data_IF_301466660952
#
_entry.id   IF_301466660952
#
_cell.length_a   1.000
_cell.length_b   1.000
_cell.length_c   1.000
_cell.angle_alpha   90.00
_cell.angle_beta   90.00
_cell.angle_gamma   90.00
#
_symmetry.space_group_name_H-M   'P 1'
#
loop_
_entity.id
_entity.type
_entity.pdbx_description
1 polymer ?
#
# COMPACT_ATOMS: atom_id res chain seq x y z
N UNK A 1 -10.83 4.61 -6.09
CA UNK A 1 -9.86 6.41 -5.90
C UNK A 1 -8.96 6.61 -7.60
N UNK A 2 -8.75 7.92 -7.76
CA UNK A 2 -7.88 8.13 -8.57
C UNK A 2 -6.24 8.42 -7.77
N UNK A 3 -5.34 8.30 -8.73
CA UNK A 3 -3.81 8.32 -8.20
C UNK A 3 -3.62 9.68 -7.37
N UNK A 4 -4.23 10.82 -7.92
CA UNK A 4 -3.80 12.03 -7.25
C UNK A 4 -4.68 12.35 -5.79
N UNK A 5 -6.11 11.74 -5.61
CA UNK A 5 -6.28 11.48 -4.32
C UNK A 5 -5.92 10.48 -3.28
N UNK A 6 -5.48 9.18 -4.21
CA UNK A 6 -4.20 8.75 -3.08
C UNK A 6 -2.74 9.18 -2.61
N UNK A 7 -2.78 9.96 -3.96
CA UNK A 7 -1.20 11.00 -2.93
C UNK A 7 -1.70 11.99 -1.99
N UNK A 8 -2.78 12.47 -2.21
CA UNK A 8 -3.32 13.90 -1.27
C UNK A 8 -3.65 13.28 -0.11
N UNK A 9 -4.60 11.63 -0.52
CA UNK A 9 -4.50 11.09 1.05
C UNK A 9 -3.30 10.57 2.03
N UNK A 10 -2.19 9.63 1.10
CA UNK A 10 -1.73 9.73 2.23
C UNK A 10 -0.49 10.42 2.87
N UNK A 11 -0.60 11.60 1.99
CA UNK A 11 -0.13 12.79 2.64
C UNK A 11 -0.71 14.01 4.06
N UNK A 12 -1.59 13.26 3.76
CA UNK A 12 -2.73 13.79 4.43
C UNK A 12 -2.84 13.23 5.83
N UNK A 13 -2.77 11.79 5.74
CA UNK A 13 -2.26 10.81 6.73
C UNK A 13 -0.62 10.67 7.15
N UNK A 14 0.11 11.69 6.72
CA UNK A 14 1.51 11.21 6.79
C UNK A 14 2.33 9.99 6.70
N UNK A 15 1.85 9.44 6.24
CA UNK A 15 1.99 8.02 5.35
C UNK A 15 3.58 8.46 4.76
N UNK A 16 4.51 7.24 5.33
CA UNK A 16 5.91 7.74 4.50
C UNK A 16 5.78 7.04 3.09
N UNK A 17 6.62 7.80 1.86
CA UNK A 17 6.37 7.84 0.62
C UNK A 17 7.16 5.85 0.34
N UNK A 18 8.01 5.67 1.58
CA UNK A 18 8.82 4.35 0.72
C UNK A 18 7.82 3.45 1.90
N UNK A 19 6.76 3.59 2.35
CA UNK A 19 5.79 2.31 3.00
C UNK A 19 5.26 1.52 1.99
N UNK A 20 4.91 2.63 0.59
CA UNK A 20 4.14 2.38 -0.81
C UNK A 20 5.21 2.20 -1.76
N UNK A 21 4.98 1.64 -3.20
CA UNK A 21 4.96 2.05 -4.38
C UNK A 21 4.11 1.52 -5.04
N UNK A 22 4.38 2.50 -5.92
CA UNK A 22 3.04 1.94 -7.17
C UNK A 22 3.89 1.75 -8.78
N UNK A 23 3.88 0.49 -9.21
CA UNK A 23 4.42 0.74 -10.56
C UNK A 23 5.46 -0.64 -10.34
N UNK A 24 6.27 -0.08 -9.32
CA UNK A 24 7.75 -0.30 -9.11
C UNK A 24 8.18 -1.02 -7.90
N UNK A 25 8.81 -2.07 -7.97
CA UNK A 25 8.63 -3.73 -6.93
C UNK A 25 10.25 -2.86 -5.93
N UNK A 26 9.50 -2.53 -4.79
CA UNK A 26 10.61 -2.08 -3.56
C UNK A 26 10.76 -2.93 -2.41
N UNK A 27 11.69 -3.14 -1.54
CA UNK A 27 11.57 -4.03 -0.60
C UNK A 27 11.01 -2.82 0.59
N UNK A 28 10.46 -3.96 1.31
CA UNK A 28 10.07 -3.43 2.82
C UNK A 28 8.65 -2.24 2.23
N UNK A 29 7.95 -2.26 1.67
CA UNK A 29 7.03 -1.63 1.02
C UNK A 29 5.70 -2.34 0.38
N UNK A 30 4.58 -1.75 0.48
CA UNK A 30 3.50 -2.30 -0.48
C UNK A 30 3.25 -1.72 -1.96
N UNK A 31 3.70 -2.67 -2.58
CA UNK A 31 3.66 -2.42 -3.78
C UNK A 31 2.15 -2.33 -4.63
N UNK A 32 1.28 -1.50 -6.00
CA UNK A 32 0.27 -1.91 -6.39
C UNK A 32 1.21 -1.78 -7.98
N UNK A 33 0.57 -3.19 -8.62
CA UNK A 33 1.11 -3.27 -9.97
C UNK A 33 0.39 -4.03 -10.25
N UNK A 34 0.34 -3.92 -12.16
CA UNK A 34 -0.85 -4.59 -13.09
C UNK A 34 0.30 -5.90 -13.27
N UNK A 35 -0.57 -7.13 -12.85
CA UNK A 35 0.04 -8.64 -13.36
C UNK A 35 -1.24 -9.09 -14.32
N UNK A 36 -0.92 -9.22 -15.42
CA UNK A 36 -1.55 -9.04 -16.69
C UNK A 36 -2.81 -8.53 -16.77
N UNK A 37 -3.90 -9.02 -16.90
CA UNK A 37 -5.21 -7.67 -17.18
C UNK A 37 -5.93 -7.28 -15.33
N UNK A 38 -4.80 -7.89 -14.26
CA UNK A 38 -5.44 -7.45 -12.99
C UNK A 38 -4.53 -6.96 -12.37
N UNK A 39 -5.19 -5.64 -11.34
CA UNK A 39 -4.29 -5.36 -10.26
C UNK A 39 -3.90 -5.90 -9.25
N UNK A 40 -2.92 -6.13 -8.34
CA UNK A 40 -2.38 -6.74 -7.71
C UNK A 40 -1.67 -6.17 -6.70
N UNK A 41 -2.26 -5.96 -5.19
CA UNK A 41 -1.32 -5.41 -3.90
C UNK A 41 -1.00 -6.38 -3.27
N UNK A 42 0.27 -5.98 -3.16
CA UNK A 42 1.42 -7.46 -2.43
C UNK A 42 2.29 -6.59 -1.55
N UNK A 43 2.87 -6.71 -0.40
CA UNK A 43 3.58 -6.35 0.52
C UNK A 43 5.28 -7.07 -0.11
N UNK A 44 6.26 -6.25 0.09
CA UNK A 44 7.73 -7.28 -0.44
C UNK A 44 8.26 -7.04 0.77
N UNK A 45 8.90 -7.92 1.40
CA UNK A 45 9.94 -8.21 2.19
C UNK A 45 10.97 -9.03 2.25
N UNK A 46 12.49 -8.82 2.25
CA UNK A 46 13.45 -9.02 1.48
C UNK A 46 13.30 -9.77 0.22
N UNK A 47 13.09 -9.29 -0.53
CA UNK A 47 12.69 -10.24 -1.51
C UNK A 47 11.23 -11.20 -1.79
N UNK A 48 10.98 -11.63 -0.68
CA UNK A 48 9.52 -12.54 -0.63
C UNK A 48 8.12 -11.50 -0.37
N UNK A 49 7.22 -11.80 -1.65
CA UNK A 49 5.84 -11.31 -1.49
C UNK A 49 5.12 -11.98 -0.58
N UNK A 50 4.18 -11.48 0.10
CA UNK A 50 3.06 -11.36 0.97
C UNK A 50 2.06 -10.37 0.66
N UNK A 51 0.22 -11.01 1.05
CA UNK A 51 -0.60 -10.43 1.26
C UNK A 51 -1.19 -9.97 -0.12
N UNK A 52 -1.24 -11.33 -0.82
CA UNK A 52 -1.33 -10.52 -2.68
C UNK A 52 -2.93 -10.69 -2.55
N UNK A 53 -3.42 -9.51 -2.97
CA UNK A 53 -4.83 -8.97 -3.36
C UNK A 53 -4.75 -8.57 -4.65
N UNK A 54 -6.29 -9.05 -5.44
CA UNK A 54 -6.41 -8.39 -6.80
C UNK A 54 -7.29 -8.19 -6.94
N UNK A 55 -7.36 -6.97 -8.10
CA UNK A 55 -8.80 -6.46 -8.42
C UNK A 55 -8.67 -6.46 -9.89
N UNK A 56 -9.79 -5.82 -10.14
CA UNK A 56 -10.63 -5.83 -11.40
C UNK A 56 -9.87 -4.25 -11.63
N UNK A 57 -9.77 -3.59 -10.97
CA UNK A 57 -9.72 -1.57 -11.61
C UNK A 57 -8.22 -1.28 -10.52
N UNK A 58 -7.65 0.05 -10.80
CA UNK A 58 -6.62 0.46 -10.33
C UNK A 58 -6.71 1.21 -9.39
N UNK A 59 -8.54 1.28 -9.36
CA UNK A 59 -9.30 2.42 -8.61
C UNK A 59 -9.34 1.68 -7.12
N UNK A 60 -10.05 0.80 -7.08
CA UNK A 60 -10.36 -0.47 -6.48
C UNK A 60 -8.68 -0.85 -5.23
N UNK A 61 -7.65 -1.38 -6.27
CA UNK A 61 -6.97 -1.42 -5.63
C UNK A 61 -5.75 -0.58 -5.26
N UNK A 62 -5.96 0.53 -5.25
CA UNK A 62 -5.61 2.08 -4.64
C UNK A 62 -6.43 2.22 -3.18
N UNK A 63 -7.41 2.24 -3.39
CA UNK A 63 -8.30 1.99 -2.35
C UNK A 63 -8.02 0.91 -0.81
N UNK A 64 -7.78 -0.46 -1.43
CA UNK A 64 -7.25 -1.47 -0.49
C UNK A 64 -5.81 -1.23 -0.02
N UNK A 65 -5.42 -0.20 -0.40
CA UNK A 65 -3.88 0.18 -0.46
C UNK A 65 -3.86 0.87 0.66
N UNK A 66 -4.31 1.83 0.50
CA UNK A 66 -4.81 3.19 1.45
C UNK A 66 -5.30 2.51 2.18
N UNK A 67 -6.26 1.62 2.86
CA UNK A 67 -6.60 1.32 3.72
C UNK A 67 -5.28 0.37 4.51
N UNK A 68 -4.91 -0.42 3.84
CA UNK A 68 -4.04 -1.59 4.60
C UNK A 68 -2.75 -0.62 4.91
N UNK A 69 -2.30 0.65 4.37
CA UNK A 69 -1.20 0.92 4.93
C UNK A 69 -1.73 1.91 6.45
N UNK A 70 -3.13 2.56 6.49
CA UNK A 70 -3.57 3.49 7.45
C UNK A 70 -3.44 2.50 8.39
N UNK A 71 -4.00 1.20 8.54
CA UNK A 71 -3.97 -0.15 9.69
C UNK A 71 -2.34 0.06 9.45
N UNK A 72 -1.42 -0.18 9.12
CA UNK A 72 -0.58 -0.15 9.50
C UNK A 72 0.23 0.95 10.06
N UNK A 73 -0.14 1.52 9.78
CA UNK A 73 0.61 3.19 10.44
C UNK A 73 -0.12 3.02 11.94
N UNK A 74 -1.24 2.76 11.88
CA UNK A 74 -1.98 2.74 13.30
C UNK A 74 -1.76 2.07 14.40
N UNK A 75 -1.18 0.71 13.46
CA UNK A 75 -0.75 -0.06 14.13
C UNK A 75 1.01 -0.17 15.22
N UNK A 76 1.31 0.71 14.25
CA UNK A 76 2.68 1.13 14.64
C UNK A 76 2.40 2.70 16.00
N UNK A 77 0.92 2.89 16.59
CA UNK A 77 0.90 3.98 17.38
C UNK A 77 0.39 3.15 18.90
N UNK A 78 0.73 2.39 18.93
CA UNK A 78 0.44 1.43 20.39
C UNK A 78 1.47 2.01 21.13
N UNK A 79 1.22 2.63 22.27
CA UNK A 79 2.26 3.61 23.10
C UNK A 79 2.70 2.43 23.84
N UNK A 80 4.33 2.18 23.91
CA UNK A 80 4.76 1.35 24.47
C UNK A 80 5.04 2.18 25.76
N UNK A 81 3.79 2.21 26.82
CA UNK A 81 3.63 2.35 28.41
C UNK A 81 3.12 0.94 28.99
N UNK A 82 4.12 0.18 29.28
CA UNK A 82 4.64 0.41 31.27
C UNK A 82 3.51 -0.02 31.41
#
# INVERSE_FOLDING_TARGET
>A
MTRDEFYSATDRENIMPHSYSLYDTKDDSFVLDKIGDAWCVYYTERGSQSKYENFQTESDALEYLLKTLMKSHTSRQRPRGL
#
